data_IF_382596606014
#
_entry.id   IF_382596606014
#
_cell.length_a   1.000
_cell.length_b   1.000
_cell.length_c   1.000
_cell.angle_alpha   90.00
_cell.angle_beta   90.00
_cell.angle_gamma   90.00
#
_symmetry.space_group_name_H-M   'P 1'
#
loop_
_entity.id
_entity.type
_entity.pdbx_description
1 polymer ?
#
# COMPACT_ATOMS: atom_id res chain seq x y z
N UNK A 1 -7.32 -19.95 9.24
CA UNK A 1 -6.86 -20.03 7.62
C UNK A 1 -5.90 -19.45 6.96
N UNK A 2 -5.89 -19.46 5.41
CA UNK A 2 -4.98 -19.35 4.49
C UNK A 2 -5.42 -17.34 4.68
N UNK A 3 -7.06 -17.47 4.31
CA UNK A 3 -7.31 -16.11 4.27
C UNK A 3 -7.68 -15.18 5.17
N UNK A 4 -7.74 -15.99 6.56
CA UNK A 4 -7.62 -14.42 7.18
C UNK A 4 -6.29 -14.31 7.77
N UNK A 5 -5.02 -15.26 7.62
CA UNK A 5 -3.56 -14.66 7.86
C UNK A 5 -3.61 -13.40 6.40
N UNK A 6 -4.33 -13.85 5.34
CA UNK A 6 -3.72 -12.65 4.33
C UNK A 6 -4.82 -11.31 4.65
N UNK A 7 -5.74 -11.64 5.33
CA UNK A 7 -6.35 -10.35 5.99
C UNK A 7 -5.52 -9.92 6.90
N UNK A 8 -5.45 -9.93 7.81
CA UNK A 8 -4.56 -9.61 8.88
C UNK A 8 -3.07 -9.34 8.49
N UNK A 9 -2.47 -9.26 7.32
CA UNK A 9 -1.37 -9.15 6.91
C UNK A 9 -1.27 -7.89 5.97
N UNK A 10 -2.62 -7.68 5.56
CA UNK A 10 -2.87 -6.48 4.70
C UNK A 10 -3.62 -5.27 5.82
N UNK A 11 -4.15 -5.65 6.87
CA UNK A 11 -4.98 -5.16 7.77
C UNK A 11 -3.64 -4.56 8.40
N UNK A 12 -2.85 -5.57 9.25
CA UNK A 12 -1.48 -4.71 9.88
C UNK A 12 -0.74 -3.94 9.24
N UNK A 13 -0.12 -3.59 7.98
CA UNK A 13 -0.08 -3.33 7.10
C UNK A 13 -0.18 -1.58 7.14
N UNK A 14 -1.82 -1.88 6.48
CA UNK A 14 -2.38 -0.48 6.30
C UNK A 14 -2.29 0.07 7.40
N UNK A 15 -2.49 -0.47 8.94
CA UNK A 15 -3.00 -0.08 10.52
C UNK A 15 -1.61 0.83 10.27
N UNK A 16 -0.35 0.21 10.26
CA UNK A 16 0.99 0.80 10.73
C UNK A 16 1.18 2.48 9.60
N UNK A 17 0.85 2.19 8.32
CA UNK A 17 0.56 3.41 7.77
C UNK A 17 0.09 4.40 8.09
N UNK A 18 -1.24 3.65 8.01
CA UNK A 18 -2.27 4.75 9.13
C UNK A 18 -2.15 5.20 10.18
N UNK A 19 -1.39 4.59 11.25
CA UNK A 19 -1.16 5.22 12.07
C UNK A 19 -0.03 6.34 12.34
N UNK A 20 1.56 5.77 11.78
CA UNK A 20 1.94 6.40 11.50
C UNK A 20 2.04 8.09 10.75
N UNK A 21 1.02 8.06 9.56
CA UNK A 21 0.20 9.15 9.18
C UNK A 21 -0.56 10.10 10.32
N UNK A 22 -1.13 9.78 10.30
CA UNK A 22 -1.35 10.38 12.00
C UNK A 22 -0.84 10.75 13.25
N UNK A 23 0.26 10.27 13.23
CA UNK A 23 1.58 10.63 14.16
C UNK A 23 2.05 11.78 13.60
N UNK A 24 2.08 11.67 12.49
CA UNK A 24 2.69 12.78 11.26
C UNK A 24 2.13 14.04 11.32
N UNK A 25 0.68 13.64 11.42
CA UNK A 25 -0.42 15.04 11.07
C UNK A 25 -0.07 15.88 12.56
N UNK A 26 -0.28 14.93 13.78
CA UNK A 26 -0.59 15.52 14.79
C UNK A 26 1.01 16.51 15.62
N UNK A 27 2.40 16.13 14.58
CA UNK A 27 3.13 16.51 15.27
C UNK A 27 4.00 17.48 13.98
N UNK A 28 2.62 17.72 13.01
CA UNK A 28 2.97 18.75 12.09
C UNK A 28 3.97 18.18 11.29
N UNK A 29 4.53 17.29 10.67
CA UNK A 29 5.31 16.99 9.89
C UNK A 29 5.10 17.41 8.61
N UNK A 30 5.77 18.00 8.16
CA UNK A 30 5.61 18.53 6.54
C UNK A 30 5.26 17.78 5.30
N UNK A 31 5.61 16.91 5.62
CA UNK A 31 5.62 15.34 4.55
C UNK A 31 4.10 15.13 4.21
N UNK A 32 3.33 15.29 5.47
CA UNK A 32 1.76 14.87 5.32
C UNK A 32 1.46 16.30 4.42
N UNK A 33 1.36 17.30 4.90
CA UNK A 33 1.12 18.37 3.86
C UNK A 33 1.42 18.41 2.25
N UNK A 34 2.64 17.83 1.97
CA UNK A 34 3.14 17.66 0.93
C UNK A 34 1.97 16.84 -0.06
N UNK A 35 1.30 15.92 0.64
CA UNK A 35 0.48 14.61 -0.38
C UNK A 35 -1.13 15.95 0.00
N UNK A 36 -1.05 17.25 -0.21
CA UNK A 36 -1.92 17.97 -0.47
C UNK A 36 -3.15 18.25 0.95
N UNK A 37 -3.00 17.53 2.12
CA UNK A 37 -3.01 18.10 3.82
C UNK A 37 -3.22 19.42 3.63
N UNK A 38 -3.81 20.21 2.90
CA UNK A 38 -3.29 21.79 3.44
C UNK A 38 -4.76 22.18 4.31
N UNK A 39 -4.42 23.14 4.86
CA UNK A 39 -5.31 23.62 5.90
C UNK A 39 -6.53 24.15 5.18
N UNK A 40 -6.52 24.25 3.61
CA UNK A 40 -7.79 24.62 2.99
C UNK A 40 -8.43 23.93 2.98
N UNK A 41 -8.60 22.49 3.23
CA UNK A 41 -9.41 21.50 3.74
C UNK A 41 -10.22 21.47 4.78
N UNK A 42 -10.50 22.49 5.44
CA UNK A 42 -10.74 22.92 6.55
C UNK A 42 -12.41 22.20 6.95
N UNK A 43 -13.04 21.69 6.04
CA UNK A 43 -14.40 20.77 5.79
C UNK A 43 -14.31 19.30 5.85
N UNK A 44 -13.30 18.76 5.55
CA UNK A 44 -13.34 17.42 5.17
C UNK A 44 -12.56 16.65 6.02
N UNK A 45 -13.65 15.92 6.77
CA UNK A 45 -12.92 14.80 7.79
C UNK A 45 -11.23 14.41 7.76
N UNK A 46 -10.28 15.08 8.52
CA UNK A 46 -9.15 14.80 8.33
C UNK A 46 -8.92 13.54 8.30
N UNK A 47 -9.19 12.16 8.76
CA UNK A 47 -9.78 11.18 9.38
C UNK A 47 -9.49 10.34 7.67
N UNK A 48 -10.37 11.27 7.41
CA UNK A 48 -11.30 10.31 6.14
C UNK A 48 -9.93 10.50 4.68
N UNK A 49 -9.23 11.32 4.91
CA UNK A 49 -7.91 12.47 4.03
C UNK A 49 -6.89 11.47 4.64
N UNK A 50 -6.61 10.82 5.77
CA UNK A 50 -5.44 10.30 6.11
C UNK A 50 -6.07 9.04 5.93
N UNK A 51 -6.99 8.13 5.74
CA UNK A 51 -6.77 6.59 5.50
C UNK A 51 -7.17 6.47 3.83
N UNK A 52 -7.73 7.14 3.14
CA UNK A 52 -7.57 7.27 1.38
C UNK A 52 -6.14 7.33 1.31
N UNK A 53 -5.21 8.01 2.23
CA UNK A 53 -3.48 8.53 1.83
C UNK A 53 -3.11 7.71 1.94
N UNK A 54 -3.11 6.87 3.15
CA UNK A 54 -2.60 5.47 3.89
C UNK A 54 -2.96 4.46 2.92
N UNK A 55 -3.87 4.27 1.82
CA UNK A 55 -4.24 3.26 1.36
C UNK A 55 -3.82 3.40 0.24
N UNK A 56 -3.00 4.55 -0.46
CA UNK A 56 -2.46 4.79 -1.54
C UNK A 56 -0.65 4.82 -1.43
N UNK A 57 -0.10 5.08 0.25
CA UNK A 57 1.11 4.63 0.46
C UNK A 57 1.19 3.12 0.36
N UNK A 58 0.22 2.58 1.35
CA UNK A 58 0.31 1.05 1.23
C UNK A 58 0.25 0.21 -0.06
N UNK A 59 -0.66 0.87 -1.11
CA UNK A 59 -0.43 0.59 -2.28
C UNK A 59 0.99 0.57 -2.78
N UNK A 60 1.28 1.52 -2.90
CA UNK A 60 2.75 2.06 -3.49
C UNK A 60 4.14 1.18 -2.90
N UNK A 61 4.17 0.98 -1.53
CA UNK A 61 4.85 -0.13 -0.94
C UNK A 61 4.61 -1.93 -1.82
N UNK A 62 3.36 -2.23 -2.12
CA UNK A 62 3.37 -3.35 -2.86
C UNK A 62 3.32 -2.89 -4.33
N UNK A 63 4.08 -2.13 -4.55
CA UNK A 63 4.09 -1.81 -6.33
C UNK A 63 2.68 -1.44 -6.49
N UNK A 64 1.82 -0.83 -6.45
CA UNK A 64 0.81 -0.58 -7.07
C UNK A 64 0.43 0.47 -7.90
N UNK A 65 -0.10 0.11 -9.02
CA UNK A 65 0.11 1.49 -9.99
C UNK A 65 -1.10 2.36 -9.98
N UNK A 66 -0.99 4.21 -9.67
CA UNK A 66 -2.06 4.76 -9.00
C UNK A 66 -2.25 5.63 -10.46
N UNK A 67 -3.30 6.51 -11.00
CA UNK A 67 -3.64 7.16 -12.15
C UNK A 67 -4.21 8.28 -11.83
N UNK A 68 -3.23 9.54 -11.46
CA UNK A 68 -3.85 11.20 -11.36
C UNK A 68 -4.23 11.62 -12.76
N UNK A 69 -5.41 11.93 -13.02
CA UNK A 69 -5.46 12.19 -14.63
C UNK A 69 -5.34 11.65 -15.35
N UNK A 70 -4.11 11.54 -16.25
CA UNK A 70 -3.94 10.69 -17.27
C UNK A 70 -3.33 10.18 -16.95
N UNK A 71 -2.22 10.66 -16.33
CA UNK A 71 -0.94 10.59 -15.30
C UNK A 71 -0.53 9.21 -14.53
N UNK A 72 -0.07 8.06 -14.97
CA UNK A 72 0.47 6.81 -14.03
C UNK A 72 1.52 6.93 -12.83
N UNK A 73 1.28 6.70 -12.01
CA UNK A 73 2.16 6.83 -11.16
C UNK A 73 2.67 5.60 -10.57
N UNK A 74 3.94 5.44 -9.87
CA UNK A 74 4.12 4.02 -9.93
C UNK A 74 5.40 4.55 -9.09
N UNK A 75 6.23 3.47 -7.84
CA UNK A 75 6.64 3.31 -7.09
C UNK A 75 7.93 4.35 -7.44
N UNK A 76 9.06 3.38 -8.66
CA UNK A 76 10.09 4.08 -9.74
C UNK A 76 10.04 5.36 -10.16
N UNK A 77 8.90 5.82 -10.53
CA UNK A 77 8.59 6.67 -11.30
C UNK A 77 8.65 8.00 -10.09
N UNK A 78 7.90 7.80 -8.55
CA UNK A 78 7.87 8.60 -7.74
C UNK A 78 9.63 8.72 -7.30
N UNK A 79 10.49 8.14 -7.29
CA UNK A 79 12.01 8.31 -7.00
C UNK A 79 12.28 9.62 -7.82
N UNK A 80 11.90 9.57 -9.25
CA UNK A 80 12.17 10.50 -10.40
C UNK A 80 11.89 11.84 -10.24
N UNK A 81 10.97 11.92 -9.37
CA UNK A 81 9.78 13.52 -9.03
C UNK A 81 11.02 14.15 -8.07
N UNK A 82 10.77 15.45 -8.26
CA UNK A 82 11.70 16.75 -7.33
C UNK A 82 10.80 16.91 -5.90
N UNK A 83 10.25 15.38 -5.46
CA UNK A 83 9.74 14.87 -3.85
C UNK A 83 10.94 15.20 -3.15
N UNK A 84 11.26 15.53 -2.01
CA UNK A 84 12.46 15.98 -1.31
C UNK A 84 12.51 14.50 -0.78
N UNK A 85 14.17 14.34 -0.19
CA UNK A 85 14.84 13.42 -0.13
C UNK A 85 14.31 12.95 1.23
N UNK A 86 13.73 12.97 2.23
CA UNK A 86 13.16 12.58 3.18
C UNK A 86 12.05 11.77 2.59
N UNK A 87 10.87 12.35 1.90
CA UNK A 87 9.84 11.44 1.69
C UNK A 87 10.42 10.37 0.98
N UNK A 88 10.90 10.56 0.44
CA UNK A 88 11.94 9.10 -0.64
C UNK A 88 12.42 8.15 0.33
N UNK A 89 12.76 8.61 1.20
CA UNK A 89 13.06 7.40 2.53
C UNK A 89 11.83 6.81 3.39
N UNK A 90 11.00 7.71 3.67
CA UNK A 90 9.96 7.16 4.26
C UNK A 90 9.31 5.88 3.02
N UNK A 91 9.59 6.46 2.04
CA UNK A 91 8.23 5.36 0.77
C UNK A 91 9.77 3.92 1.06
N UNK A 92 10.54 4.27 0.88
CA UNK A 92 11.80 3.07 1.24
C UNK A 92 11.71 2.03 2.69
N UNK A 93 11.00 3.29 3.36
CA UNK A 93 10.57 2.42 4.72
C UNK A 93 9.12 1.43 4.73
N UNK A 94 8.89 2.23 4.04
CA UNK A 94 7.14 1.55 3.45
C UNK A 94 7.77 0.40 3.05
N UNK A 95 7.94 0.23 2.02
CA UNK A 95 8.51 -0.97 1.16
C UNK A 95 9.52 -2.09 2.01
N UNK A 96 10.09 -1.39 2.81
CA UNK A 96 11.12 -2.51 3.47
C UNK A 96 9.94 -3.07 4.70
N UNK A 97 8.98 -2.26 5.43
CA UNK A 97 7.32 -2.84 5.99
C UNK A 97 6.94 -3.88 5.35
N UNK A 98 6.55 -3.30 4.07
CA UNK A 98 5.76 -4.28 3.34
C UNK A 98 6.37 -5.84 3.24
N UNK A 99 7.70 -5.87 2.61
CA UNK A 99 8.18 -6.61 2.42
C UNK A 99 8.85 -8.01 3.65
N UNK A 100 8.75 -7.27 4.86
CA UNK A 100 9.25 -7.80 5.93
C UNK A 100 7.74 -8.85 6.48
N UNK A 101 6.47 -7.60 6.18
CA UNK A 101 5.39 -8.55 6.88
C UNK A 101 5.13 -9.17 6.17
N UNK A 102 5.38 -9.21 4.85
CA UNK A 102 5.03 -10.93 3.78
C UNK A 102 6.22 -12.08 4.03
N UNK A 103 7.47 -11.26 4.24
CA UNK A 103 8.18 -12.55 4.69
C UNK A 103 8.29 -13.08 5.50
N UNK A 104 7.55 -12.66 6.72
CA UNK A 104 7.37 -13.29 8.34
C UNK A 104 5.72 -14.24 8.01
N UNK A 105 5.20 -13.43 7.26
CA UNK A 105 3.77 -14.55 6.76
C UNK A 105 4.19 -15.78 5.96
N UNK A 106 5.18 -15.53 5.37
CA UNK A 106 5.69 -16.79 4.42
C UNK A 106 6.15 -18.11 5.70
N UNK A 107 7.20 -17.48 6.61
CA UNK A 107 7.41 -17.91 7.66
C UNK A 107 6.18 -18.69 8.32
N UNK A 108 5.42 -18.08 8.66
CA UNK A 108 4.20 -18.62 9.66
C UNK A 108 3.43 -19.25 8.63
N UNK A 109 3.52 -18.91 7.69
CA UNK A 109 2.53 -20.51 6.30
C UNK A 109 3.55 -21.66 6.28
N UNK A 110 4.79 -21.65 6.44
CA UNK A 110 5.26 -22.86 6.46
C UNK A 110 5.75 -23.62 8.22
N UNK A 111 5.41 -22.78 8.84
CA UNK A 111 5.78 -23.68 10.39
C UNK A 111 4.17 -23.98 10.69
N UNK A 112 2.56 -23.65 9.60
CA UNK A 112 1.82 -24.03 9.98
C UNK A 112 1.36 -25.58 9.05
N UNK A 113 2.17 -25.16 8.11
CA UNK A 113 0.85 -26.25 6.86
C UNK A 113 2.41 -27.69 6.92
N UNK A 114 3.80 -27.07 7.16
CA UNK A 114 5.01 -27.90 7.52
C UNK A 114 5.24 -29.18 6.61
N UNK A 115 4.96 -27.94 4.56
CA UNK A 115 5.03 -28.78 3.72
C UNK A 115 6.14 -28.34 2.50
N UNK A 116 6.55 -29.25 1.80
CA UNK A 116 7.35 -28.81 0.42
C UNK A 116 6.16 -28.07 -0.88
N UNK A 117 5.36 -28.07 -0.33
CA UNK A 117 4.11 -28.02 -1.56
C UNK A 117 4.38 -26.32 -1.67
N UNK A 118 4.58 -25.19 -2.10
CA UNK A 118 3.97 -24.08 -3.09
C UNK A 118 2.67 -23.85 -2.85
N UNK A 119 1.80 -24.43 -2.51
CA UNK A 119 0.32 -24.08 -2.94
C UNK A 119 0.00 -23.45 -1.58
N UNK A 120 0.33 -23.01 -0.22
CA UNK A 120 0.16 -22.40 0.90
C UNK A 120 0.47 -20.86 0.09
N UNK A 121 1.30 -20.73 -0.35
CA UNK A 121 2.11 -19.61 -0.69
C UNK A 121 0.89 -18.78 -1.69
N UNK A 122 0.81 -20.06 -2.85
CA UNK A 122 -0.19 -18.94 -4.13
C UNK A 122 -1.46 -19.03 -3.61
N UNK A 123 -1.92 -19.70 -2.77
CA UNK A 123 -3.23 -19.20 -1.94
C UNK A 123 -3.07 -18.37 -1.23
N UNK A 124 -2.52 -18.08 -0.33
CA UNK A 124 -2.05 -16.63 0.12
C UNK A 124 -1.96 -15.71 -0.74
N UNK A 125 -1.06 -15.56 -1.91
CA UNK A 125 -0.77 -14.92 -2.80
C UNK A 125 -2.46 -14.04 -3.21
N UNK A 126 -3.27 -14.97 -4.04
CA UNK A 126 -4.45 -14.87 -4.79
C UNK A 126 -5.27 -14.22 -3.75
N UNK A 127 -5.55 -14.63 -2.32
CA UNK A 127 -5.99 -13.66 -1.40
C UNK A 127 -5.79 -12.15 -1.20
N UNK A 128 -4.21 -12.48 -1.35
CA UNK A 128 -3.61 -11.34 -1.00
C UNK A 128 -3.96 -10.09 -2.14
N UNK A 129 -3.54 -10.22 -3.01
CA UNK A 129 -4.00 -9.74 -4.44
C UNK A 129 -5.27 -9.30 -4.42
N UNK A 130 -6.69 -10.22 -4.21
CA UNK A 130 -7.75 -9.85 -4.51
C UNK A 130 -8.25 -9.17 -2.68
N UNK A 131 -7.55 -8.80 -2.03
CA UNK A 131 -8.08 -8.10 -0.59
C UNK A 131 -7.15 -6.93 -1.52
N UNK A 132 -6.05 -6.57 -1.59
CA UNK A 132 -5.48 -5.64 -2.36
C UNK A 132 -6.06 -4.29 -3.22
N UNK A 133 -7.07 -5.15 -4.39
CA UNK A 133 -7.41 -4.81 -5.42
C UNK A 133 -8.52 -4.40 -4.99
N UNK A 134 -9.43 -5.22 -3.27
CA UNK A 134 -10.50 -4.77 -3.17
C UNK A 134 -10.37 -3.03 -2.49
N UNK A 135 -9.29 -3.12 -1.46
CA UNK A 135 -8.61 -1.86 -1.19
C UNK A 135 -8.37 -0.77 -1.51
N UNK A 136 -8.02 -1.26 -3.30
CA UNK A 136 -7.52 0.21 -4.28
C UNK A 136 -9.22 0.76 -4.50
N UNK A 137 -10.25 -0.36 -4.69
CA UNK A 137 -11.48 0.57 -4.75
C UNK A 137 -12.00 1.91 -3.86
N UNK A 138 -11.50 1.78 -2.66
CA UNK A 138 -11.32 3.07 -1.80
C UNK A 138 -10.51 4.12 -2.09
N UNK A 139 -9.85 4.14 -2.82
CA UNK A 139 -8.83 5.06 -2.87
C UNK A 139 -9.39 5.66 -4.17
N UNK A 140 -10.69 5.57 -4.90
CA UNK A 140 -11.26 6.25 -6.11
C UNK A 140 -11.09 8.21 -5.04
N UNK A 141 -10.56 8.86 -5.22
CA UNK A 141 -11.05 10.46 -4.99
C UNK A 141 -11.52 11.27 -6.61
N UNK A 142 -12.29 12.02 -6.74
CA UNK A 142 -12.47 13.04 -7.30
C UNK A 142 -12.24 14.19 -6.90
N UNK A 143 -11.07 15.05 -7.33
CA UNK A 143 -11.06 16.38 -6.74
C UNK A 143 -11.72 17.22 -7.56
N UNK A 144 -12.85 17.99 -7.53
CA UNK A 144 -13.37 19.00 -8.00
C UNK A 144 -12.73 20.10 -7.65
N UNK A 145 -11.72 20.71 -8.51
CA UNK A 145 -10.71 22.30 -8.60
C UNK A 145 -12.16 23.18 -7.91
N UNK A 146 -13.33 22.89 -8.31
CA UNK A 146 -14.53 24.74 -7.92
C UNK A 146 -14.43 25.47 -9.35
N UNK A 147 -15.35 26.63 -9.18
CA UNK A 147 -14.85 27.28 -10.17
C UNK A 147 -13.75 28.25 -10.64
N UNK A 148 -13.03 28.16 -10.00
CA UNK A 148 -11.44 28.69 -9.76
C UNK A 148 -10.39 28.21 -10.85
N UNK A 149 -10.54 26.77 -10.26
CA UNK A 149 -9.51 25.92 -11.05
C UNK A 149 -10.08 25.25 -12.60
N UNK A 150 -11.25 25.03 -12.40
CA UNK A 150 -12.23 24.90 -13.89
C UNK A 150 -11.88 23.50 -14.40
N UNK A 151 -10.97 22.19 -13.28
CA UNK A 151 -10.97 21.04 -13.52
C UNK A 151 -11.01 20.06 -12.55
N UNK A 152 -11.74 18.81 -13.19
CA UNK A 152 -11.66 17.84 -12.62
C UNK A 152 -10.64 16.87 -12.08
N UNK A 153 -9.99 16.37 -11.15
CA UNK A 153 -8.84 15.53 -11.16
C UNK A 153 -9.28 14.38 -10.41
N UNK A 154 -9.10 13.20 -11.40
CA UNK A 154 -9.51 11.85 -10.92
C UNK A 154 -8.70 10.96 -10.37
N UNK A 155 -8.33 10.63 -9.13
CA UNK A 155 -7.17 9.99 -8.33
C UNK A 155 -8.11 8.60 -8.06
N UNK A 156 -7.34 7.82 -9.00
CA UNK A 156 -7.56 5.87 -8.42
C UNK A 156 -6.23 5.35 -8.43
N UNK A 157 -6.37 3.89 -7.75
CA UNK A 157 -5.48 3.10 -8.21
C UNK A 157 -6.15 2.09 -9.25
N UNK A 158 -5.40 1.87 -10.33
CA UNK A 158 -5.54 0.75 -11.05
C UNK A 158 -5.92 -0.24 -10.23
N UNK A 159 -7.33 -1.63 -10.70
CA UNK A 159 -7.39 -2.46 -10.08
C UNK A 159 -6.94 -3.71 -10.40
N UNK A 160 -7.22 -3.79 -12.11
CA UNK A 160 -6.38 -4.65 -12.50
C UNK A 160 -4.97 -4.94 -12.43
N UNK A 161 -4.40 -3.80 -12.54
CA UNK A 161 -3.02 -3.41 -12.59
C UNK A 161 -2.40 -3.78 -10.94
N UNK A 162 -3.03 -3.45 -9.78
CA UNK A 162 -2.77 -4.09 -8.30
C UNK A 162 -2.82 -5.30 -8.24
N UNK A 163 -4.15 -5.92 -8.92
CA UNK A 163 -4.83 -7.09 -8.42
C UNK A 163 -3.24 -8.28 -9.30
N UNK A 164 -2.71 -7.58 -10.04
CA UNK A 164 -1.26 -8.75 -10.83
C UNK A 164 -0.24 -7.94 -10.16
N UNK A 165 0.23 -6.90 -9.58
CA UNK A 165 0.91 -6.54 -9.17
C UNK A 165 1.40 -7.23 -7.78
N UNK A 166 0.46 -7.04 -7.13
CA UNK A 166 0.06 -7.39 -5.40
C UNK A 166 0.22 -8.77 -5.25
N UNK A 167 -0.23 -9.87 -6.62
CA UNK A 167 0.21 -11.31 -7.08
C UNK A 167 1.13 -11.32 -6.54
N UNK A 168 2.23 -10.54 -7.86
CA UNK A 168 3.31 -11.27 -8.23
C UNK A 168 4.55 -10.65 -7.01
N UNK A 169 4.81 -9.76 -6.43
CA UNK A 169 4.90 -9.27 -5.20
C UNK A 169 5.25 -10.19 -3.88
N UNK A 170 4.00 -10.07 -3.51
CA UNK A 170 3.33 -11.26 -2.68
C UNK A 170 4.16 -12.70 -2.50
N UNK A 171 4.03 -13.29 -4.07
CA UNK A 171 3.87 -14.81 -3.80
C UNK A 171 5.46 -14.55 -3.86
N UNK A 172 6.46 -13.52 -4.59
CA UNK A 172 7.76 -13.50 -4.48
C UNK A 172 8.11 -13.66 -3.24
N UNK A 173 7.98 -12.36 -2.33
CA UNK A 173 8.38 -12.70 -1.11
C UNK A 173 7.97 -13.40 0.04
N UNK A 174 6.56 -13.50 -0.01
CA UNK A 174 6.20 -14.98 1.22
C UNK A 174 6.79 -15.96 0.55
N UNK A 175 6.77 -16.59 -0.72
CA UNK A 175 8.15 -17.56 -1.14
C UNK A 175 8.78 -17.46 -0.44
N UNK A 176 9.71 -16.45 -0.64
CA UNK A 176 11.77 -16.24 0.19
C UNK A 176 11.17 -16.64 1.32
N UNK A 177 10.76 -16.06 2.52
CA UNK A 177 9.97 -16.57 3.76
C UNK A 177 9.81 -17.94 3.95
N UNK A 178 8.89 -18.53 2.75
CA UNK A 178 8.43 -19.74 3.33
C UNK A 178 9.32 -20.82 3.08
N UNK A 179 10.44 -20.84 2.14
CA UNK A 179 11.74 -21.30 2.02
C UNK A 179 12.86 -21.31 2.53
N UNK A 180 13.47 -20.15 3.51
CA UNK A 180 14.36 -19.77 4.07
C UNK A 180 13.83 -20.34 5.48
N UNK A 181 12.23 -20.59 6.14
CA UNK A 181 12.44 -21.06 7.17
C UNK A 181 12.41 -22.79 6.88
N UNK A 182 12.29 -23.39 6.12
CA UNK A 182 12.61 -24.65 5.38
C UNK A 182 14.07 -25.13 6.00
N UNK A 183 15.14 -24.36 6.51
CA UNK A 183 16.81 -24.72 6.26
C UNK A 183 17.21 -24.82 7.43
N UNK A 184 15.81 -25.52 8.25
CA UNK A 184 16.46 -25.79 10.03
C UNK A 184 15.69 -27.55 9.65
#
# INVERSE_FOLDING_TARGET
>A
GIFKQSIKTVALGYLIVFVLLVIGHLIGLSYVYEFGISNSISNINVFVVISQLAAYIWGFANFNIATIGSQSLFLPSLFKTSLSIDFKLCLIAFVALSALILFISGIKLNNKYKTSSKKPVLIFSVFYAVIMASLSIFTYVNINGGSLLGYNIAMNTNVILTLIMSFIYSFIVTFVGFKLSNWD
#
